data_IF_648848629991
#
_entry.id   IF_648848629991
#
_cell.length_a   1.000
_cell.length_b   1.000
_cell.length_c   1.000
_cell.angle_alpha   90.00
_cell.angle_beta   90.00
_cell.angle_gamma   90.00
#
_symmetry.space_group_name_H-M   'P 1'
#
loop_
_entity.id
_entity.type
_entity.pdbx_description
1 polymer ?
#
# COMPACT_ATOMS: atom_id res chain seq x y z
N UNK A 1 -22.24 25.52 -13.09
CA UNK A 1 -20.55 24.97 -13.75
C UNK A 1 -19.76 25.06 -13.14
N UNK A 2 -19.35 23.75 -13.03
CA UNK A 2 -17.91 23.57 -11.86
C UNK A 2 -16.85 24.40 -12.76
N UNK A 3 -15.80 25.11 -12.03
CA UNK A 3 -14.62 25.99 -12.05
C UNK A 3 -13.36 25.17 -13.29
N UNK A 4 -13.30 23.93 -13.07
CA UNK A 4 -12.69 23.14 -14.41
C UNK A 4 -13.15 23.16 -15.96
N UNK A 5 -14.72 23.14 -15.54
CA UNK A 5 -15.79 23.27 -17.26
C UNK A 5 -15.82 24.62 -17.48
N UNK A 6 -15.39 25.89 -16.79
CA UNK A 6 -15.01 26.90 -17.07
C UNK A 6 -13.87 27.61 -17.66
N UNK A 7 -12.90 26.82 -17.19
CA UNK A 7 -11.52 26.69 -17.30
C UNK A 7 -11.37 26.17 -18.55
N UNK A 8 -12.16 25.03 -19.26
CA UNK A 8 -12.01 24.70 -20.89
C UNK A 8 -13.21 23.91 -21.03
N UNK A 9 -13.68 25.27 -22.22
CA UNK A 9 -14.71 24.93 -22.75
C UNK A 9 -15.37 24.09 -23.61
N UNK A 10 -13.88 23.19 -24.21
CA UNK A 10 -13.99 21.77 -24.12
C UNK A 10 -14.68 20.78 -23.64
N UNK A 11 -14.76 20.54 -22.26
CA UNK A 11 -15.46 20.15 -21.44
C UNK A 11 -16.94 20.27 -21.62
N UNK A 12 -17.36 21.56 -22.17
CA UNK A 12 -18.78 21.95 -21.68
C UNK A 12 -19.87 20.75 -21.94
N UNK A 13 -20.05 20.23 -23.34
CA UNK A 13 -20.42 18.81 -24.17
C UNK A 13 -20.69 17.94 -22.84
N UNK A 14 -19.20 17.90 -22.17
CA UNK A 14 -19.25 16.77 -20.94
C UNK A 14 -19.27 17.19 -19.69
N UNK A 15 -20.07 18.26 -19.22
CA UNK A 15 -20.26 19.04 -18.32
C UNK A 15 -21.16 18.10 -17.22
N UNK A 16 -22.35 17.39 -17.15
CA UNK A 16 -22.54 16.25 -16.60
C UNK A 16 -21.97 15.11 -16.19
N UNK A 17 -20.83 14.72 -16.97
CA UNK A 17 -20.06 13.69 -16.33
C UNK A 17 -19.54 14.01 -14.76
N UNK A 18 -19.01 15.38 -15.15
CA UNK A 18 -18.00 15.71 -14.06
C UNK A 18 -18.83 16.31 -13.21
N UNK A 19 -20.66 16.69 -12.98
CA UNK A 19 -21.15 17.19 -12.37
C UNK A 19 -21.47 15.93 -11.44
N UNK A 20 -22.03 14.53 -12.39
CA UNK A 20 -21.85 13.38 -11.35
C UNK A 20 -20.53 13.15 -10.35
N UNK A 21 -19.48 13.08 -11.08
CA UNK A 21 -18.37 12.27 -10.34
C UNK A 21 -18.33 12.88 -9.58
N UNK A 22 -18.42 14.59 -9.27
CA UNK A 22 -18.29 15.65 -7.94
C UNK A 22 -19.37 15.62 -6.81
N UNK A 23 -20.55 15.03 -7.09
CA UNK A 23 -21.27 14.46 -6.30
C UNK A 23 -21.49 13.50 -6.09
N UNK A 24 -21.00 12.59 -6.08
CA UNK A 24 -20.52 10.77 -5.64
C UNK A 24 -19.38 10.80 -5.19
N UNK A 25 -17.89 12.02 -5.49
CA UNK A 25 -16.98 12.10 -4.58
C UNK A 25 -17.56 12.56 -3.31
N UNK A 26 -18.15 13.64 -3.16
CA UNK A 26 -18.77 14.29 -1.98
C UNK A 26 -20.05 13.42 -1.11
N UNK A 27 -20.51 12.51 -1.94
CA UNK A 27 -21.46 11.83 -1.08
C UNK A 27 -20.56 10.54 -0.59
N UNK A 28 -19.77 10.26 -0.94
CA UNK A 28 -18.91 8.91 -0.55
C UNK A 28 -17.96 9.56 0.69
N UNK A 29 -17.48 10.51 0.17
CA UNK A 29 -16.76 11.37 1.84
C UNK A 29 -17.87 11.39 2.63
N UNK A 30 -18.91 11.69 2.66
CA UNK A 30 -20.03 12.05 3.92
C UNK A 30 -20.25 10.55 4.30
N UNK A 31 -20.25 9.69 3.63
CA UNK A 31 -20.55 8.47 3.82
C UNK A 31 -19.23 7.71 4.70
N UNK A 32 -18.36 8.18 4.39
CA UNK A 32 -16.96 7.60 5.04
C UNK A 32 -16.69 8.46 6.28
N UNK A 33 -16.92 9.27 6.33
CA UNK A 33 -17.21 10.75 7.44
C UNK A 33 -17.46 10.45 8.59
N UNK A 34 -19.02 9.39 8.87
CA UNK A 34 -19.85 9.01 9.54
C UNK A 34 -18.97 8.55 10.50
N UNK A 35 -18.88 9.38 11.66
CA UNK A 35 -17.88 9.04 12.77
C UNK A 35 -16.40 9.58 12.86
N UNK A 36 -16.21 10.25 11.46
CA UNK A 36 -14.94 10.56 11.86
C UNK A 36 -14.73 12.32 11.57
N UNK A 37 -14.03 13.24 11.93
CA UNK A 37 -13.92 14.75 11.47
C UNK A 37 -13.33 15.19 10.33
N UNK A 38 -12.59 14.26 9.46
CA UNK A 38 -12.04 13.91 8.40
C UNK A 38 -11.53 12.94 8.14
N UNK A 39 -10.95 13.02 6.22
CA UNK A 39 -10.54 11.74 5.74
C UNK A 39 -9.33 10.90 6.40
N UNK A 40 -8.27 12.13 7.17
CA UNK A 40 -7.72 11.47 7.79
C UNK A 40 -7.58 10.64 9.21
N UNK A 41 -8.74 11.31 9.45
CA UNK A 41 -9.37 10.68 10.80
C UNK A 41 -9.91 9.27 10.43
N UNK A 42 -10.43 8.69 9.32
CA UNK A 42 -10.52 8.10 8.75
C UNK A 42 -9.73 6.99 8.39
N UNK A 43 -8.73 7.56 7.72
CA UNK A 43 -7.56 6.75 7.17
C UNK A 43 -6.61 6.25 8.19
N UNK A 44 -7.04 5.70 9.21
CA UNK A 44 -6.39 5.04 10.69
C UNK A 44 -6.61 3.49 10.58
N UNK A 45 -6.72 2.79 9.83
CA UNK A 45 -6.70 1.42 9.54
C UNK A 45 -5.53 0.70 9.73
N UNK A 46 -4.29 1.16 9.41
CA UNK A 46 -3.23 0.89 10.18
C UNK A 46 -2.47 0.97 11.19
N UNK A 47 -3.44 2.07 12.03
CA UNK A 47 -3.06 2.30 13.59
C UNK A 47 -4.12 1.33 14.30
N UNK A 48 -5.38 0.63 13.89
CA UNK A 48 -6.10 -0.35 14.19
C UNK A 48 -5.88 -2.09 14.34
N UNK A 49 -5.46 -2.17 12.57
CA UNK A 49 -5.23 -4.10 12.22
C UNK A 49 -3.75 -3.90 11.70
N UNK A 50 -3.35 -5.29 11.54
CA UNK A 50 -1.94 -5.63 11.54
C UNK A 50 -1.63 -6.15 13.36
N UNK A 51 -0.34 -5.99 13.53
CA UNK A 51 0.05 -6.65 14.75
C UNK A 51 0.65 -4.61 15.29
N UNK A 52 -0.18 -4.83 16.47
CA UNK A 52 0.79 -3.70 17.50
C UNK A 52 1.00 -4.03 18.98
N UNK A 53 2.23 -3.36 18.99
CA UNK A 53 2.90 -3.39 20.25
C UNK A 53 1.50 -2.85 21.57
N UNK A 54 1.48 -3.39 22.98
CA UNK A 54 0.64 -2.93 23.70
C UNK A 54 1.29 -2.73 24.92
N UNK A 55 0.85 -1.46 26.04
CA UNK A 55 1.15 -1.46 27.48
C UNK A 55 1.90 -2.70 28.08
N UNK A 56 0.76 -3.62 27.70
CA UNK A 56 0.72 -4.85 28.83
C UNK A 56 0.80 -6.30 27.71
N UNK A 57 1.03 -6.20 26.59
CA UNK A 57 1.52 -7.04 25.55
C UNK A 57 1.47 -6.77 24.15
N UNK A 58 0.54 -7.48 23.30
CA UNK A 58 0.34 -7.34 21.69
C UNK A 58 -1.19 -7.98 21.39
N UNK A 59 -1.61 -6.74 20.70
CA UNK A 59 -2.59 -7.39 19.69
C UNK A 59 -2.41 -7.19 18.01
N UNK A 60 -3.20 -8.15 17.66
CA UNK A 60 -3.12 -8.40 15.99
C UNK A 60 -4.64 -8.45 15.69
N UNK A 61 -5.29 -7.99 14.90
CA UNK A 61 -6.57 -7.10 14.05
C UNK A 61 -6.11 -8.01 13.08
N UNK A 62 -7.00 -8.66 12.40
CA UNK A 62 -7.77 -8.59 10.90
C UNK A 62 -9.25 -8.20 10.45
N UNK A 63 -8.97 -8.30 9.19
CA UNK A 63 -10.43 -8.26 8.57
C UNK A 63 -10.33 -9.28 7.63
N UNK A 64 -11.57 -10.23 7.64
CA UNK A 64 -11.58 -11.45 7.09
C UNK A 64 -12.91 -12.09 7.20
N UNK A 65 -13.89 -11.04 6.60
CA UNK A 65 -15.31 -11.61 6.88
C UNK A 65 -15.74 -13.23 6.64
N UNK A 66 -15.06 -13.56 5.63
CA UNK A 66 -15.38 -15.32 4.91
C UNK A 66 -14.63 -15.93 5.85
N UNK A 67 -13.77 -15.84 6.74
CA UNK A 67 -13.27 -16.45 7.49
C UNK A 67 -14.00 -17.34 8.48
N UNK A 68 -13.45 -18.20 8.70
CA UNK A 68 -14.47 -19.54 9.50
C UNK A 68 -13.30 -19.54 10.53
N UNK A 69 -12.11 -19.13 11.07
CA UNK A 69 -11.25 -19.68 11.93
C UNK A 69 -9.75 -18.75 11.41
N UNK A 70 -9.03 -18.00 11.79
CA UNK A 70 -7.43 -17.64 11.47
C UNK A 70 -6.51 -17.79 13.29
N UNK A 71 -5.49 -18.30 12.84
CA UNK A 71 -4.81 -18.65 13.35
C UNK A 71 -2.96 -17.54 13.64
N UNK A 72 -2.86 -17.26 14.51
CA UNK A 72 -1.50 -16.47 14.46
C UNK A 72 -0.10 -17.77 14.64
N UNK A 73 0.43 -17.95 13.39
CA UNK A 73 1.64 -19.28 13.23
C UNK A 73 3.07 -18.12 13.12
N UNK A 74 4.04 -19.42 13.62
CA UNK A 74 5.45 -18.42 13.80
C UNK A 74 6.49 -19.69 14.73
N UNK A 75 7.26 -19.76 14.96
CA UNK A 75 8.20 -20.18 15.65
C UNK A 75 7.93 -20.55 16.75
N UNK A 76 7.29 -19.74 17.50
CA UNK A 76 6.69 -19.60 18.89
C UNK A 76 5.73 -20.78 18.89
N UNK A 77 4.76 -21.06 17.65
CA UNK A 77 3.51 -22.03 17.25
C UNK A 77 4.39 -23.51 16.27
N UNK A 78 5.29 -23.58 16.52
CA UNK A 78 6.24 -24.35 15.75
C UNK A 78 6.10 -24.40 14.01
N UNK A 79 5.48 -23.33 13.78
CA UNK A 79 4.19 -23.51 12.42
C UNK A 79 3.04 -24.12 12.09
N UNK A 80 2.59 -24.51 13.39
CA UNK A 80 1.27 -25.29 13.50
C UNK A 80 0.25 -24.30 13.97
N UNK A 81 -0.96 -24.89 13.56
CA UNK A 81 -2.10 -24.64 14.63
C UNK A 81 -2.01 -25.14 16.02
N UNK A 82 -2.34 -23.95 16.64
CA UNK A 82 -3.13 -24.20 18.26
C UNK A 82 -3.45 -22.95 18.50
N UNK A 83 -4.54 -23.30 19.76
CA UNK A 83 -5.88 -22.94 20.22
C UNK A 83 -5.10 -21.54 20.99
N UNK A 84 -4.57 -21.54 21.54
CA UNK A 84 -3.59 -19.93 22.41
C UNK A 84 -3.04 -19.09 21.49
N UNK A 85 -3.49 -19.60 20.21
CA UNK A 85 -2.51 -18.56 18.56
C UNK A 85 -4.03 -18.30 18.09
N UNK A 86 -5.39 -18.67 18.40
CA UNK A 86 -6.40 -18.55 18.11
C UNK A 86 -7.14 -17.24 17.73
N UNK A 87 -7.07 -16.25 16.42
CA UNK A 87 -8.06 -14.71 16.45
C UNK A 87 -9.61 -15.31 17.10
N UNK A 88 -10.51 -14.52 17.78
CA UNK A 88 -11.56 -14.21 17.69
C UNK A 88 -12.65 -13.80 16.78
N UNK A 89 -13.41 -13.60 16.67
CA UNK A 89 -14.64 -13.00 15.90
C UNK A 89 -14.96 -11.53 16.55
N UNK A 90 -14.81 -10.12 16.65
CA UNK A 90 -15.28 -8.80 16.73
C UNK A 90 -16.75 -8.71 16.73
N UNK A 91 -17.16 -9.16 15.24
CA UNK A 91 -17.95 -8.31 14.68
C UNK A 91 -17.59 -7.70 13.26
N UNK A 92 -18.16 -7.46 12.19
CA UNK A 92 -18.23 -6.69 11.25
C UNK A 92 -16.74 -7.27 10.24
N UNK A 93 -17.12 -8.36 10.64
CA UNK A 93 -15.79 -9.27 10.05
C UNK A 93 -14.12 -9.19 10.30
N UNK A 94 -14.27 -8.57 11.71
CA UNK A 94 -13.16 -8.05 12.23
C UNK A 94 -12.59 -9.31 13.25
N UNK A 95 -11.18 -9.68 12.81
CA UNK A 95 -10.63 -10.74 13.94
C UNK A 95 -9.69 -9.94 14.62
N UNK A 96 -9.34 -10.50 15.92
CA UNK A 96 -8.71 -10.00 17.41
C UNK A 96 -8.32 -11.17 18.08
N UNK A 97 -6.74 -11.06 18.39
CA UNK A 97 -5.97 -11.92 19.62
C UNK A 97 -5.48 -10.77 20.05
N UNK A 98 -5.18 -10.79 21.37
CA UNK A 98 -4.38 -10.41 22.66
C UNK A 98 -3.49 -11.32 23.00
N UNK A 99 -2.13 -10.88 23.28
CA UNK A 99 -0.92 -11.90 23.54
C UNK A 99 0.05 -11.18 24.70
N UNK A 100 0.58 -11.93 25.66
CA UNK A 100 1.23 -11.48 26.78
C UNK A 100 2.58 -10.97 25.94
N UNK A 101 3.32 -9.62 26.66
CA UNK A 101 3.84 -8.73 26.56
C UNK A 101 5.76 -10.00 25.86
N UNK A 102 5.89 -10.98 26.23
CA UNK A 102 6.74 -12.05 26.28
C UNK A 102 6.62 -13.11 25.47
N UNK A 103 5.18 -13.30 24.12
CA UNK A 103 5.25 -14.26 23.72
C UNK A 103 5.54 -14.10 22.54
N UNK A 104 6.18 -12.64 21.68
CA UNK A 104 6.51 -12.26 20.47
C UNK A 104 7.64 -10.99 20.86
N UNK A 105 9.13 -11.33 19.94
CA UNK A 105 10.09 -10.66 20.17
C UNK A 105 9.80 -9.84 18.83
N UNK A 106 10.71 -8.43 19.06
CA UNK A 106 11.28 -7.89 17.35
C UNK A 106 12.19 -8.87 16.64
N UNK A 107 11.54 -8.97 15.54
CA UNK A 107 12.31 -10.21 14.45
C UNK A 107 11.69 -11.51 14.22
N UNK A 108 10.61 -11.55 15.52
CA UNK A 108 9.89 -12.86 15.16
C UNK A 108 9.36 -12.92 13.54
N UNK A 109 9.33 -14.24 13.10
CA UNK A 109 8.50 -14.56 12.40
C UNK A 109 7.03 -14.78 12.49
N UNK A 110 6.34 -14.40 11.73
CA UNK A 110 5.27 -14.92 11.76
C UNK A 110 4.02 -15.16 10.22
N UNK A 111 3.21 -15.92 10.30
CA UNK A 111 1.97 -16.02 8.99
C UNK A 111 0.87 -15.83 9.48
N UNK A 112 -0.16 -15.92 9.19
CA UNK A 112 -1.83 -16.57 9.95
C UNK A 112 -2.04 -17.42 9.05
N UNK A 113 -2.41 -18.48 9.58
CA UNK A 113 -3.20 -19.34 9.08
C UNK A 113 -4.65 -19.26 8.65
N UNK A 114 -5.32 -18.67 7.87
CA UNK A 114 -6.63 -18.85 7.52
C UNK A 114 -7.43 -19.87 6.67
N UNK A 115 -8.96 -19.81 7.57
CA UNK A 115 -9.72 -20.89 7.05
C UNK A 115 -10.50 -20.58 6.86
N UNK A 116 -11.50 -21.17 5.71
CA UNK A 116 -12.68 -20.67 5.04
C UNK A 116 -13.37 -21.93 4.48
N UNK A 117 -14.65 -21.57 4.46
CA UNK A 117 -15.40 -22.60 4.03
C UNK A 117 -14.96 -23.62 2.57
N UNK A 118 -14.67 -24.46 2.86
CA UNK A 118 -13.95 -25.57 1.83
C UNK A 118 -12.46 -25.49 1.78
N UNK A 119 -11.78 -24.72 2.39
CA UNK A 119 -10.16 -25.04 2.21
C UNK A 119 -9.94 -23.86 3.62
N UNK A 120 -8.11 -24.18 3.53
CA UNK A 120 -7.66 -23.18 4.24
C UNK A 120 -6.09 -22.35 3.57
N UNK A 121 -5.58 -21.61 4.39
CA UNK A 121 -4.23 -21.06 3.57
C UNK A 121 -3.12 -20.15 4.33
N UNK A 122 -2.36 -20.42 4.36
CA UNK A 122 -1.09 -19.40 5.10
C UNK A 122 -1.37 -18.21 3.97
N UNK A 123 -0.94 -16.97 5.08
CA UNK A 123 -0.98 -15.39 4.58
C UNK A 123 -0.24 -14.91 5.39
N UNK A 124 0.22 -13.89 4.49
CA UNK A 124 0.90 -12.44 5.47
C UNK A 124 -0.19 -11.50 5.41
N UNK A 125 0.09 -11.53 6.87
CA UNK A 125 -1.30 -10.03 7.13
C UNK A 125 -1.39 -9.06 6.02
N UNK A 126 -2.36 -8.11 5.49
CA UNK A 126 -2.50 -7.85 4.80
C UNK A 126 -1.81 -5.93 5.76
N UNK A 127 -1.89 -5.73 6.74
CA UNK A 127 -1.54 -4.52 7.20
C UNK A 127 0.16 -4.56 7.99
N UNK A 128 0.86 -6.16 7.37
CA UNK A 128 2.54 -6.30 8.07
C UNK A 128 3.18 -5.18 7.39
N UNK A 129 3.57 -4.44 8.77
CA UNK A 129 4.99 -3.43 8.81
C UNK A 129 6.39 -3.78 8.40
N UNK A 130 6.67 -5.00 8.36
CA UNK A 130 8.01 -5.79 7.94
C UNK A 130 7.13 -6.93 7.54
N UNK A 131 8.07 -7.31 5.82
CA UNK A 131 7.87 -8.99 5.35
C UNK A 131 9.53 -9.24 4.75
N UNK A 132 10.12 -9.95 5.09
CA UNK A 132 10.94 -10.71 4.73
C UNK A 132 11.15 -11.95 4.22
N UNK A 133 11.96 -12.05 2.80
CA UNK A 133 12.38 -13.33 2.21
C UNK A 133 13.38 -14.45 2.57
N UNK A 134 13.65 -15.48 3.47
CA UNK A 134 13.85 -16.44 3.22
C UNK A 134 15.33 -16.66 2.34
N UNK A 135 16.73 -16.69 2.68
CA UNK A 135 17.29 -16.69 1.62
C UNK A 135 17.63 -17.92 0.78
N UNK A 136 17.55 -19.05 1.79
CA UNK A 136 17.48 -20.28 1.03
C UNK A 136 16.08 -20.85 0.70
N UNK A 137 15.27 -21.18 1.52
CA UNK A 137 13.62 -21.69 1.22
C UNK A 137 12.70 -20.53 0.09
N UNK A 138 13.43 -19.40 0.03
CA UNK A 138 12.86 -18.24 -0.42
C UNK A 138 10.79 -17.86 -0.03
N UNK A 139 10.65 -18.26 1.03
CA UNK A 139 9.44 -17.81 2.16
C UNK A 139 9.41 -16.75 2.37
N UNK A 140 8.56 -16.10 1.89
CA UNK A 140 7.94 -14.55 2.53
C UNK A 140 7.32 -15.17 4.35
N UNK A 141 7.78 -14.25 5.13
CA UNK A 141 6.74 -14.06 6.36
C UNK A 141 7.15 -12.61 6.67
N UNK A 142 5.98 -12.40 7.32
CA UNK A 142 5.70 -10.91 8.32
C UNK A 142 6.89 -11.12 9.41
N UNK A 143 6.99 -9.89 10.27
CA UNK A 143 8.31 -9.88 10.74
C UNK A 143 7.91 -8.68 11.50
N UNK A 144 7.57 -9.44 13.20
CA UNK A 144 7.08 -8.37 14.34
C UNK A 144 8.37 -7.14 14.09
N UNK A 145 7.99 -6.00 14.10
CA UNK A 145 8.64 -4.45 13.59
C UNK A 145 8.72 -3.74 14.81
N UNK A 146 9.33 -4.32 16.03
CA UNK A 146 9.34 -3.40 17.32
C UNK A 146 10.40 -2.90 18.11
N UNK A 147 11.58 -2.67 17.33
CA UNK A 147 12.91 -2.22 17.38
C UNK A 147 12.85 -1.28 19.09
N UNK A 148 13.90 -1.69 19.43
CA UNK A 148 14.15 -1.34 21.23
C UNK A 148 14.63 0.22 21.38
N UNK A 149 14.42 1.06 19.89
CA UNK A 149 14.98 2.13 19.81
C UNK A 149 14.26 2.60 18.51
N UNK A 150 13.42 3.65 18.86
CA UNK A 150 12.41 4.16 17.45
C UNK A 150 13.55 5.06 16.61
N UNK A 151 12.83 5.39 15.47
CA UNK A 151 13.96 6.49 14.57
C UNK A 151 13.42 8.03 15.70
N UNK A 152 14.86 8.51 15.32
CA UNK A 152 14.39 10.05 15.97
C UNK A 152 14.26 10.87 14.80
N UNK A 153 13.48 11.43 13.90
CA UNK A 153 13.81 12.49 12.87
C UNK A 153 14.35 13.63 12.96
N UNK A 154 15.19 13.70 12.57
CA UNK A 154 16.14 15.32 12.62
C UNK A 154 15.02 16.18 11.76
N UNK A 155 14.33 16.42 10.69
CA UNK A 155 13.96 17.23 9.88
C UNK A 155 12.68 16.55 9.99
N UNK A 156 11.75 16.63 11.37
CA UNK A 156 10.63 16.51 11.53
C UNK A 156 9.40 16.97 10.55
N UNK A 157 9.79 17.97 9.87
CA UNK A 157 9.17 18.62 9.41
C UNK A 157 9.72 19.64 7.84
N UNK A 158 9.06 18.79 6.69
CA UNK A 158 9.57 19.54 5.58
C UNK A 158 8.92 20.38 4.42
N UNK A 159 9.06 20.92 3.62
CA UNK A 159 8.66 21.43 2.99
C UNK A 159 9.51 21.84 1.34
N UNK A 160 8.33 21.11 0.46
CA UNK A 160 9.01 20.82 -0.89
C UNK A 160 9.16 22.42 -1.72
N UNK A 161 10.45 22.51 -2.29
CA UNK A 161 10.59 23.67 -2.88
C UNK A 161 10.19 23.50 -4.62
N UNK A 162 9.36 24.56 -5.19
CA UNK A 162 8.85 24.58 -6.79
C UNK A 162 9.69 25.39 -7.41
N UNK A 163 9.80 25.34 -8.22
CA UNK A 163 8.75 23.89 -9.26
C UNK A 163 10.14 22.67 -8.76
N UNK A 164 9.43 21.10 -9.12
CA UNK A 164 10.14 20.13 -9.11
C UNK A 164 11.41 19.43 -9.99
N UNK A 165 12.22 19.15 -9.74
CA UNK A 165 13.47 18.89 -10.70
C UNK A 165 13.97 17.32 -10.01
N UNK A 166 13.17 16.39 -10.57
CA UNK A 166 13.35 14.70 -10.13
C UNK A 166 13.89 14.20 -10.84
N UNK A 167 14.80 13.26 -9.97
CA UNK A 167 15.87 12.12 -10.06
C UNK A 167 14.78 11.02 -10.05
N UNK A 168 14.24 10.42 -10.79
CA UNK A 168 13.45 8.79 -10.48
C UNK A 168 14.87 7.92 -10.62
N UNK A 169 14.50 6.92 -9.40
CA UNK A 169 15.43 5.90 -8.90
C UNK A 169 14.45 4.71 -8.43
N UNK A 170 15.31 3.53 -9.10
CA UNK A 170 15.27 2.52 -7.88
C UNK A 170 16.13 2.30 -7.30
N UNK A 171 16.28 2.20 -5.68
CA UNK A 171 17.55 1.74 -4.42
C UNK A 171 18.07 0.65 -5.08
N UNK A 172 17.76 -0.87 -5.40
CA UNK A 172 18.32 -2.16 -5.21
C UNK A 172 19.15 -2.22 -6.67
N UNK A 173 18.49 -1.34 -7.85
CA UNK A 173 19.77 -1.32 -8.87
C UNK A 173 20.20 0.01 -9.55
N UNK A 174 20.81 0.56 -8.76
CA UNK A 174 21.21 2.79 -8.19
C UNK A 174 22.81 1.99 -8.35
N UNK A 175 23.39 1.55 -8.71
CA UNK A 175 24.81 0.81 -8.49
C UNK A 175 25.34 0.06 -9.36
N UNK A 176 26.64 0.29 -9.37
CA UNK A 176 27.48 -0.58 -10.51
C UNK A 176 27.73 -2.27 -9.80
N UNK A 177 27.76 -2.33 -8.29
CA UNK A 177 27.70 -3.71 -8.44
C UNK A 177 26.49 -4.89 -8.47
N UNK A 178 27.08 -5.85 -8.92
CA UNK A 178 25.82 -7.11 -9.42
C UNK A 178 25.04 -7.72 -8.34
N UNK A 179 24.93 -6.79 -7.62
CA UNK A 179 23.80 -7.09 -6.32
C UNK A 179 22.77 -6.13 -6.19
N UNK A 180 21.59 -6.35 -5.35
CA UNK A 180 20.82 -5.48 -4.84
C UNK A 180 21.51 -4.24 -3.93
N UNK A 181 21.35 -3.08 -4.14
CA UNK A 181 21.72 -1.83 -3.50
C UNK A 181 20.99 -2.00 -1.84
N UNK A 182 21.54 -1.36 -1.50
CA UNK A 182 20.50 -1.45 -0.07
C UNK A 182 20.30 0.38 0.28
N UNK A 183 19.04 0.43 0.98
CA UNK A 183 18.47 2.07 1.27
C UNK A 183 20.11 3.08 1.95
N UNK A 184 20.62 2.41 2.80
CA UNK A 184 22.17 2.62 3.36
C UNK A 184 22.70 3.00 1.96
N UNK A 185 23.41 2.47 1.01
CA UNK A 185 24.41 2.57 0.05
C UNK A 185 23.71 3.55 -0.63
N UNK A 186 22.30 3.70 -1.05
CA UNK A 186 21.71 5.08 -1.51
C UNK A 186 22.06 6.13 -0.81
N UNK A 187 21.94 6.49 0.55
CA UNK A 187 21.91 7.75 1.10
C UNK A 187 23.38 8.03 0.91
N UNK A 188 24.58 7.01 1.17
CA UNK A 188 25.96 7.33 1.30
C UNK A 188 26.51 7.78 -0.30
N UNK A 189 25.60 7.05 -1.27
CA UNK A 189 26.21 6.87 -2.70
C UNK A 189 25.74 7.63 -3.67
N UNK A 190 24.74 7.52 -3.40
CA UNK A 190 23.25 7.87 -4.74
C UNK A 190 23.23 9.51 -4.55
N UNK A 191 22.64 9.82 -3.28
CA UNK A 191 21.93 11.02 -2.94
C UNK A 191 23.38 12.27 -3.08
N UNK A 192 24.50 12.20 -2.61
CA UNK A 192 25.17 12.79 -2.78
C UNK A 192 25.80 13.68 -4.73
N UNK A 193 24.96 12.32 -5.39
CA UNK A 193 25.13 12.69 -6.95
C UNK A 193 24.19 13.34 -7.51
N UNK A 194 22.88 13.02 -6.65
CA UNK A 194 21.61 13.83 -7.24
C UNK A 194 21.47 15.14 -6.57
N UNK A 195 22.00 15.19 -5.63
CA UNK A 195 22.25 16.87 -5.25
C UNK A 195 23.49 17.40 -5.86
N UNK A 196 24.28 17.03 -6.44
CA UNK A 196 25.64 17.85 -7.28
C UNK A 196 25.07 17.74 -8.99
N UNK A 197 24.09 17.10 -9.09
CA UNK A 197 23.65 17.03 -10.24
C UNK A 197 22.32 18.30 -10.29
N UNK A 198 22.22 18.66 -9.09
CA UNK A 198 21.23 20.01 -9.13
C UNK A 198 19.51 19.49 -9.16
N UNK A 199 19.11 18.29 -9.02
CA UNK A 199 17.49 17.64 -8.48
C UNK A 199 17.53 18.22 -7.23
N UNK A 200 16.15 18.53 -7.00
CA UNK A 200 16.21 18.84 -5.73
C UNK A 200 14.42 18.17 -5.11
N UNK A 201 14.12 17.14 -5.86
CA UNK A 201 13.43 16.01 -5.79
C UNK A 201 13.73 14.16 -6.32
N UNK A 202 13.65 13.55 -5.25
CA UNK A 202 13.40 11.83 -5.88
C UNK A 202 12.55 11.82 -5.94
N UNK A 203 12.31 10.76 -7.34
CA UNK A 203 11.07 9.99 -7.10
C UNK A 203 11.57 8.39 -6.98
N UNK A 204 11.07 8.29 -5.61
CA UNK A 204 11.83 6.45 -4.79
C UNK A 204 10.69 5.40 -5.54
N UNK A 205 11.07 4.37 -6.46
CA UNK A 205 10.35 3.69 -7.39
C UNK A 205 10.36 2.15 -6.43
N UNK A 206 9.70 1.08 -6.28
CA UNK A 206 9.95 0.08 -5.83
C UNK A 206 9.88 -0.29 -4.14
N UNK A 207 9.23 0.79 -3.13
CA UNK A 207 9.28 0.98 -2.53
C UNK A 207 8.58 -0.43 -1.30
N UNK A 208 6.93 -0.54 -2.14
CA UNK A 208 6.70 -1.08 -1.64
C UNK A 208 7.02 -2.56 -1.90
N UNK A 209 6.70 -3.33 -0.32
CA UNK A 209 6.97 -4.95 -0.41
C UNK A 209 6.40 -5.84 -1.95
N UNK A 210 7.48 -6.18 -2.65
CA UNK A 210 6.43 -6.85 -4.04
C UNK A 210 7.76 -7.94 -4.15
N UNK A 211 7.22 -9.40 -4.46
CA UNK A 211 7.78 -11.11 -4.25
C UNK A 211 8.74 -10.91 -5.60
N UNK A 212 8.13 -10.39 -6.47
CA UNK A 212 8.72 -10.64 -7.85
C UNK A 212 9.67 -9.25 -8.16
N UNK A 213 11.15 -9.27 -8.04
CA UNK A 213 12.37 -8.20 -7.56
C UNK A 213 12.20 -8.03 -9.80
N UNK A 214 11.67 -8.90 -10.55
CA UNK A 214 11.56 -8.64 -11.93
C UNK A 214 10.40 -7.41 -12.06
N UNK A 215 9.19 -7.23 -11.61
CA UNK A 215 7.91 -6.44 -11.62
C UNK A 215 8.75 -4.94 -11.31
N UNK A 216 10.34 -4.67 -10.90
CA UNK A 216 9.80 -3.02 -10.97
C UNK A 216 9.35 -2.10 -10.01
N UNK A 217 8.76 -3.10 -8.60
CA UNK A 217 7.57 -2.76 -7.80
C UNK A 217 6.52 -2.80 -8.14
N UNK A 218 6.16 -2.94 -9.74
CA UNK A 218 4.59 -2.87 -9.61
C UNK A 218 4.35 -4.07 -9.31
N UNK A 219 4.51 -5.30 -9.09
CA UNK A 219 3.65 -6.25 -8.30
C UNK A 219 3.79 -6.41 -6.46
N UNK A 220 3.20 -5.62 -6.26
CA UNK A 220 2.87 -5.28 -4.55
C UNK A 220 1.86 -6.16 -4.51
N UNK A 221 2.65 -6.69 -3.12
CA UNK A 221 2.04 -7.55 -2.44
C UNK A 221 1.62 -7.54 -0.63
N UNK A 222 3.13 -6.40 -0.26
CA UNK A 222 2.51 -5.88 1.43
C UNK A 222 2.64 -4.77 1.32
N UNK A 223 1.50 -3.78 1.29
CA UNK A 223 1.44 -2.53 0.67
C UNK A 223 1.81 -1.88 2.13
N UNK A 224 1.67 -2.24 3.22
CA UNK A 224 2.49 -1.08 4.59
C UNK A 224 3.86 -1.91 4.69
N UNK A 225 4.30 -2.59 3.77
CA UNK A 225 5.68 -3.17 3.90
C UNK A 225 6.95 -2.23 3.35
N UNK A 226 7.90 -1.77 3.86
CA UNK A 226 9.07 -1.27 2.79
C UNK A 226 10.13 -2.34 2.25
N UNK A 227 10.32 -2.47 1.18
CA UNK A 227 10.64 -3.55 0.55
C UNK A 227 12.14 -4.04 1.44
N UNK A 228 12.03 -5.36 2.17
CA UNK A 228 13.12 -5.56 2.98
C UNK A 228 14.39 -6.20 2.11
N UNK A 229 14.30 -6.22 0.43
CA UNK A 229 15.65 -6.62 0.07
C UNK A 229 16.76 -5.43 -0.15
N UNK A 230 16.04 -3.90 0.24
CA UNK A 230 16.94 -2.93 0.41
C UNK A 230 17.47 -2.41 1.90
N UNK A 231 16.93 -3.41 2.87
CA UNK A 231 17.33 -2.79 4.55
C UNK A 231 15.86 -3.28 5.02
N UNK A 232 16.43 -2.16 6.30
CA UNK A 232 14.58 -2.22 7.43
C UNK A 232 14.21 -1.03 6.90
N UNK A 233 12.85 -0.82 7.77
CA UNK A 233 11.89 0.41 8.07
C UNK A 233 13.19 1.58 8.31
N UNK A 234 13.38 1.20 9.42
CA UNK A 234 14.98 2.94 9.96
C UNK A 234 15.40 3.04 8.69
N UNK A 235 16.47 2.32 8.39
CA UNK A 235 17.10 2.47 6.95
C UNK A 235 16.51 3.61 5.77
N UNK A 236 15.21 3.13 5.43
CA UNK A 236 14.44 4.17 4.73
C UNK A 236 14.19 4.99 5.10
N UNK A 237 13.91 5.33 6.88
CA UNK A 237 13.48 6.37 7.63
C UNK A 237 14.81 7.64 7.31
N UNK A 238 15.99 6.97 7.88
CA UNK A 238 16.97 7.54 7.69
C UNK A 238 17.25 8.03 6.32
N UNK A 239 17.31 7.27 5.01
CA UNK A 239 17.58 7.41 4.26
C UNK A 239 16.69 9.28 3.26
N UNK A 240 15.53 9.28 4.08
CA UNK A 240 14.30 10.03 3.53
C UNK A 240 15.23 11.23 4.84
N UNK A 241 15.15 11.19 5.72
CA UNK A 241 15.63 12.49 6.54
C UNK A 241 16.90 12.97 6.13
N UNK A 242 17.97 12.00 5.67
CA UNK A 242 19.04 12.85 5.42
C UNK A 242 18.93 13.52 3.67
N UNK A 243 17.86 12.87 3.26
CA UNK A 243 17.49 13.95 2.02
C UNK A 243 16.95 15.19 2.03
N UNK A 244 16.06 15.41 3.15
CA UNK A 244 15.30 16.91 3.43
C UNK A 244 15.88 17.57 4.32
N UNK A 245 17.16 16.69 5.08
CA UNK A 245 18.42 17.70 5.53
C UNK A 245 19.11 18.26 4.62
N UNK A 246 19.46 17.70 3.15
CA UNK A 246 19.71 18.24 1.88
C UNK A 246 18.80 19.11 1.05
N UNK A 247 17.97 19.04 1.47
CA UNK A 247 16.49 20.15 0.71
C UNK A 247 16.30 19.44 -0.31
N UNK A 248 16.22 18.16 -0.49
CA UNK A 248 15.45 17.50 -1.14
C UNK A 248 13.89 16.85 -1.24
N UNK A 249 13.09 17.19 -1.89
CA UNK A 249 12.02 16.47 -1.55
C UNK A 249 11.96 14.84 -1.76
N UNK A 250 11.30 13.85 -1.47
CA UNK A 250 10.98 12.69 -1.56
C UNK A 250 9.67 12.37 -1.68
N UNK A 251 9.40 11.58 -3.44
CA UNK A 251 8.11 11.37 -3.82
C UNK A 251 8.06 9.74 -3.76
N UNK A 252 7.49 8.86 -3.46
CA UNK A 252 7.20 7.48 -3.40
C UNK A 252 6.26 6.70 -4.78
N UNK A 253 6.75 6.02 -5.36
CA UNK A 253 5.29 5.22 -6.27
C UNK A 253 4.41 4.53 -5.73
N UNK A 254 3.14 4.96 -5.53
CA UNK A 254 2.27 3.99 -4.99
C UNK A 254 1.28 3.35 -6.04
N UNK A 255 1.55 2.39 -5.89
CA UNK A 255 0.60 1.07 -6.72
C UNK A 255 -0.80 0.74 -6.58
N UNK A 256 -1.70 1.21 -6.44
CA UNK A 256 -3.12 1.27 -5.90
C UNK A 256 -3.71 0.73 -7.04
N UNK A 257 -3.48 0.38 -8.19
CA UNK A 257 -4.30 0.61 -9.76
C UNK A 257 -4.48 -1.07 -9.64
N UNK A 258 -3.75 -2.37 -9.14
CA UNK A 258 -3.64 -3.64 -9.03
C UNK A 258 -2.64 -4.16 -7.80
N UNK A 259 -3.17 -5.89 -7.84
CA UNK A 259 -2.08 -6.03 -6.74
C UNK A 259 -1.72 -7.38 -7.52
N UNK A 260 -0.75 -7.93 -6.89
CA UNK A 260 -0.17 -9.06 -7.42
C UNK A 260 -1.40 -10.15 -7.05
N UNK A 261 -1.16 -11.41 -7.79
CA UNK A 261 -2.03 -12.33 -8.02
C UNK A 261 -1.41 -13.68 -6.88
N UNK A 262 -0.65 -13.33 -6.29
CA UNK A 262 -0.41 -14.50 -4.81
C UNK A 262 -0.98 -14.44 -4.06
N UNK A 263 -1.37 -15.70 -3.58
CA UNK A 263 -2.23 -15.84 -2.50
C UNK A 263 -1.66 -15.72 -1.04
N UNK A 264 -0.35 -16.35 -0.96
CA UNK A 264 0.50 -16.53 -0.09
C UNK A 264 1.47 -15.25 0.41
N UNK A 265 2.00 -14.84 -0.20
CA UNK A 265 2.19 -13.25 -0.09
C UNK A 265 1.58 -11.92 -0.51
N UNK A 266 0.42 -11.99 -1.07
CA UNK A 266 0.10 -11.05 -1.56
C UNK A 266 -1.63 -10.93 -0.68
N UNK A 267 -2.59 -10.18 -1.31
CA UNK A 267 -4.21 -9.98 -0.76
C UNK A 267 -5.26 -10.81 -1.66
N UNK A 268 -4.22 -11.81 -2.63
CA UNK A 268 -5.44 -12.49 -3.55
C UNK A 268 -5.65 -13.66 -2.61
N UNK A 269 -7.61 -13.87 -1.96
CA UNK A 269 -8.12 -14.65 -1.71
C UNK A 269 -7.34 -15.11 -0.32
N UNK A 270 -7.21 -13.73 0.28
CA UNK A 270 -7.06 -13.45 2.00
C UNK A 270 -8.22 -14.22 2.69
N UNK A 271 -9.51 -14.16 2.78
CA UNK A 271 -10.31 -14.72 3.08
C UNK A 271 -10.73 -16.07 2.78
N UNK A 272 -9.95 -16.43 1.87
CA UNK A 272 -10.99 -17.24 0.87
C UNK A 272 -11.89 -16.74 -0.48
N UNK A 273 -12.00 -15.88 -0.29
CA UNK A 273 -12.73 -15.09 -1.03
C UNK A 273 -12.26 -14.65 -2.25
N UNK A 274 -12.37 -14.57 -3.42
CA UNK A 274 -11.64 -13.43 -4.91
C UNK A 274 -12.00 -12.44 -4.79
N UNK A 275 -13.28 -12.10 -4.44
CA UNK A 275 -13.83 -10.74 -4.36
C UNK A 275 -13.91 -9.76 -2.96
N UNK A 276 -12.78 -10.44 -1.63
CA UNK A 276 -12.77 -9.52 -0.28
C UNK A 276 -12.18 -8.22 -1.18
N UNK A 277 -10.94 -7.87 -1.13
CA UNK A 277 -10.20 -6.48 -1.35
C UNK A 277 -10.66 -6.16 -3.22
N UNK A 278 -11.14 -7.37 -3.61
CA UNK A 278 -10.63 -7.23 -5.57
C UNK A 278 -12.54 -7.23 -5.87
N UNK A 279 -12.31 -7.16 -7.12
CA UNK A 279 -14.05 -7.57 -7.92
C UNK A 279 -13.53 -8.76 -7.73
N UNK A 280 -15.14 -9.10 -8.10
CA UNK A 280 -15.50 -10.80 -8.55
C UNK A 280 -15.73 -10.74 -9.95
N UNK A 281 -14.89 -12.49 -10.24
CA UNK A 281 -15.26 -12.56 -11.74
C UNK A 281 -14.24 -12.00 -12.64
N UNK A 282 -14.36 -11.97 -14.08
CA UNK A 282 -13.37 -11.00 -14.76
C UNK A 282 -13.27 -9.35 -14.83
N UNK A 283 -13.88 -8.71 -13.93
CA UNK A 283 -13.80 -7.75 -13.56
C UNK A 283 -12.07 -7.50 -12.05
N UNK A 284 -12.39 -8.49 -11.49
CA UNK A 284 -11.04 -8.62 -10.37
C UNK A 284 -9.73 -9.03 -11.30
N UNK A 285 -9.68 -9.03 -12.63
CA UNK A 285 -8.20 -9.79 -13.29
C UNK A 285 -8.18 -8.42 -14.04
N UNK A 286 -6.61 -8.12 -14.33
CA UNK A 286 -6.49 -7.45 -15.51
C UNK A 286 -5.79 -8.43 -16.46
N UNK A 287 -6.27 -8.28 -17.68
CA UNK A 287 -5.77 -9.46 -18.70
C UNK A 287 -4.22 -9.00 -19.28
N UNK A 288 -3.63 -8.07 -18.85
CA UNK A 288 -2.18 -8.29 -19.58
C UNK A 288 -1.23 -7.81 -17.91
N UNK A 289 -1.42 -7.25 -16.80
CA UNK A 289 -0.73 -7.97 -15.92
C UNK A 289 -0.56 -8.65 -15.08
N UNK A 290 -1.62 -9.46 -15.31
CA UNK A 290 -1.43 -10.76 -15.03
C UNK A 290 -1.91 -10.67 -12.81
N UNK A 291 -2.87 -9.49 -12.34
CA UNK A 291 -3.27 -9.15 -11.31
C UNK A 291 -4.42 -8.96 -11.21
N UNK A 292 -4.69 -8.81 -10.06
CA UNK A 292 -6.04 -8.37 -8.74
C UNK A 292 -6.61 -7.13 -9.24
N UNK A 293 -7.77 -6.75 -9.07
CA UNK A 293 -8.17 -5.22 -9.31
C UNK A 293 -8.80 -4.79 -8.07
N UNK A 294 -8.81 -3.68 -7.31
CA UNK A 294 -9.07 -3.58 -6.77
C UNK A 294 -10.81 -3.29 -6.11
N UNK A 295 -11.45 -3.42 -5.45
CA UNK A 295 -13.06 -2.86 -5.72
C UNK A 295 -13.09 -1.78 -5.05
N UNK A 296 -12.55 -0.77 -5.65
CA UNK A 296 -12.69 0.66 -5.18
C UNK A 296 -14.17 1.02 -4.67
N UNK A 297 -15.44 0.35 -5.00
CA UNK A 297 -16.81 0.94 -4.58
C UNK A 297 -17.15 0.08 -2.65
N UNK A 298 -15.69 -0.45 -2.27
CA UNK A 298 -16.20 -0.77 -0.78
C UNK A 298 -15.34 -0.19 0.17
N UNK A 299 -16.52 0.54 0.93
CA UNK A 299 -15.82 1.00 2.33
C UNK A 299 -14.27 0.57 2.81
N UNK A 300 -14.42 -0.99 3.10
CA UNK A 300 -13.01 -1.55 4.26
C UNK A 300 -11.72 -1.73 2.56
N UNK A 301 -12.23 -1.38 1.44
CA UNK A 301 -10.83 -0.97 0.73
C UNK A 301 -10.49 0.13 0.30
N UNK A 302 -11.48 1.04 0.30
CA UNK A 302 -11.14 2.74 0.33
C UNK A 302 -10.67 2.81 1.78
N UNK A 303 -10.64 1.96 3.07
CA UNK A 303 -10.18 1.98 4.58
C UNK A 303 -8.66 1.65 4.27
N UNK A 304 -8.52 0.95 3.74
CA UNK A 304 -7.09 -0.06 3.50
C UNK A 304 -6.02 0.93 2.67
N UNK A 305 -6.97 1.50 1.26
CA UNK A 305 -5.95 2.34 0.27
C UNK A 305 -5.47 4.12 1.04
N UNK A 306 -6.65 4.44 1.53
CA UNK A 306 -6.17 5.86 1.79
C UNK A 306 -5.43 5.73 3.34
N UNK A 307 -5.84 4.91 4.53
CA UNK A 307 -4.62 4.41 5.05
C UNK A 307 -3.53 4.28 4.87
N UNK A 308 -3.16 3.27 3.69
CA UNK A 308 -1.61 2.89 2.97
C UNK A 308 -0.94 4.45 3.02
N UNK A 309 -2.19 5.38 1.78
CA UNK A 309 -1.48 6.81 1.84
C UNK A 309 -0.99 7.52 3.20
N UNK A 310 -1.67 7.72 3.78
CA UNK A 310 -1.83 8.47 5.21
C UNK A 310 -0.28 7.30 5.93
N UNK A 311 -0.64 6.03 6.04
CA UNK A 311 1.01 5.90 6.53
C UNK A 311 2.31 5.57 6.43
N UNK A 312 2.62 6.07 4.77
CA UNK A 312 3.34 6.39 3.81
C UNK A 312 4.00 7.92 4.22
N UNK A 313 3.18 8.91 4.59
CA UNK A 313 2.96 10.30 4.54
C UNK A 313 3.63 10.36 6.37
N UNK A 314 2.74 9.65 7.06
CA UNK A 314 3.23 9.90 8.59
C UNK A 314 4.52 8.51 9.33
N UNK A 315 4.50 8.07 8.51
CA UNK A 315 5.89 6.87 9.45
C UNK A 315 6.94 7.22 8.65
N UNK A 316 6.60 7.59 7.58
CA UNK A 316 8.17 7.17 6.42
C UNK A 316 8.65 8.67 5.85
N UNK A 317 7.29 10.00 5.79
CA UNK A 317 7.18 10.77 5.73
C UNK A 317 7.61 11.64 4.59
N UNK A 318 7.29 11.16 3.76
CA UNK A 318 7.14 11.00 2.35
C UNK A 318 6.44 12.61 1.84
N UNK A 319 6.98 13.01 0.93
CA UNK A 319 6.52 14.26 0.73
C UNK A 319 5.03 14.28 -0.19
N UNK A 320 5.13 13.16 -0.86
CA UNK A 320 3.61 12.98 -1.90
C UNK A 320 4.20 11.73 -2.98
N UNK A 321 3.32 11.36 -3.96
CA UNK A 321 3.04 10.53 -4.10
C UNK A 321 3.30 10.66 -5.80
N UNK A 322 3.67 9.56 -6.73
CA UNK A 322 3.13 9.23 -7.83
C UNK A 322 2.46 7.99 -7.97
N UNK A 323 1.17 8.27 -8.29
CA UNK A 323 0.23 7.19 -8.61
C UNK A 323 0.32 6.79 -9.88
N UNK A 324 0.57 5.01 -9.77
CA UNK A 324 1.12 4.18 -11.10
C UNK A 324 0.03 3.35 -11.46
N UNK A 325 -0.43 3.59 -12.68
CA UNK A 325 -1.41 2.58 -13.80
C UNK A 325 -2.55 3.91 -13.67
N UNK A 326 -2.35 4.95 -13.52
CA UNK A 326 -3.98 5.30 -13.04
C UNK A 326 -4.83 5.04 -14.64
N UNK A 327 -4.27 5.01 -15.69
CA UNK A 327 -4.97 4.86 -16.89
C UNK A 327 -5.67 3.51 -16.87
N UNK A 328 -4.91 2.59 -15.68
CA UNK A 328 -6.08 1.30 -15.85
C UNK A 328 -7.10 1.47 -14.80
N UNK A 329 -7.16 2.37 -14.06
CA UNK A 329 -7.82 2.92 -12.75
C UNK A 329 -8.81 3.23 -13.82
N UNK A 330 -8.56 4.39 -14.27
CA UNK A 330 -9.97 5.34 -14.66
C UNK A 330 -10.79 4.73 -16.03
N UNK A 331 -10.40 3.78 -16.39
CA UNK A 331 -11.28 2.98 -17.64
C UNK A 331 -11.30 1.52 -17.21
N UNK A 332 -12.51 0.70 -17.53
CA UNK A 332 -12.75 -0.64 -17.62
C UNK A 332 -12.09 -1.27 -18.21
N UNK A 333 -11.54 -0.68 -19.73
CA UNK A 333 -10.42 -1.54 -20.47
C UNK A 333 -8.90 -1.33 -20.26
N UNK A 334 -9.25 -0.58 -19.02
CA UNK A 334 -7.72 0.04 -18.86
C UNK A 334 -6.50 0.92 -19.65
N UNK A 335 -7.72 1.26 -21.08
CA UNK A 335 -6.76 1.98 -21.85
C UNK A 335 -5.98 1.48 -22.98
N UNK A 336 -5.85 -0.27 -23.06
CA UNK A 336 -5.56 -1.18 -24.08
C UNK A 336 -6.69 -1.09 -25.12
N UNK A 337 -5.41 -0.57 -26.26
CA UNK A 337 -5.94 -0.74 -27.77
C UNK A 337 -6.77 0.64 -28.25
N UNK A 338 -6.81 1.65 -27.06
CA UNK A 338 -7.07 3.15 -27.41
C UNK A 338 -5.73 3.88 -27.83
N UNK A 339 -6.35 4.88 -28.52
CA UNK A 339 -5.28 5.91 -28.92
C UNK A 339 -6.44 7.37 -28.47
N UNK A 340 -5.79 7.90 -27.01
CA UNK A 340 -6.39 8.97 -27.40
C UNK A 340 -6.32 10.47 -27.74
N UNK A 341 -7.48 10.52 -29.01
CA UNK A 341 -7.11 11.41 -29.86
C UNK A 341 -8.48 12.97 -29.49
N UNK A 342 -9.28 12.66 -28.74
CA UNK A 342 -10.40 13.51 -28.95
C UNK A 342 -11.13 13.51 -27.14
N UNK A 343 -11.61 14.33 -27.07
CA UNK A 343 -12.48 14.96 -25.57
C UNK A 343 -13.64 13.00 -25.17
N UNK A 344 -14.11 13.30 -26.27
CA UNK A 344 -15.21 12.21 -26.58
C UNK A 344 -14.81 10.54 -25.86
N UNK A 345 -13.24 10.73 -26.31
CA UNK A 345 -12.69 9.21 -25.91
C UNK A 345 -12.67 9.34 -24.45
N UNK A 346 -12.33 10.32 -23.87
CA UNK A 346 -12.03 10.81 -22.23
C UNK A 346 -13.49 10.22 -21.73
N UNK A 347 -14.37 10.57 -21.93
CA UNK A 347 -15.73 10.73 -21.43
C UNK A 347 -16.91 9.84 -22.26
N UNK A 348 -16.38 8.55 -22.54
CA UNK A 348 -17.36 8.10 -23.30
C UNK A 348 -18.35 6.91 -22.51
N UNK A 349 -18.74 7.03 -21.52
CA UNK A 349 -19.14 6.10 -20.44
C UNK A 349 -18.24 4.76 -20.15
N UNK A 350 -17.00 4.81 -20.68
CA UNK A 350 -16.26 3.72 -20.24
C UNK A 350 -15.31 4.10 -18.86
N UNK A 351 -15.47 4.46 -18.22
CA UNK A 351 -14.82 5.33 -16.93
C UNK A 351 -15.57 4.57 -15.69
N UNK A 352 -14.27 3.89 -14.77
CA UNK A 352 -14.48 3.49 -13.43
C UNK A 352 -14.89 5.02 -12.71
N UNK A 353 -15.64 4.45 -12.41
CA UNK A 353 -16.61 6.04 -11.09
C UNK A 353 -15.96 5.96 -9.80
N UNK A 354 -15.72 4.56 -9.74
CA UNK A 354 -15.43 4.07 -7.83
C UNK A 354 -13.67 4.40 -8.17
N UNK A 355 -13.01 4.19 -8.77
CA UNK A 355 -11.74 4.92 -9.23
C UNK A 355 -11.48 5.75 -9.07
N UNK A 356 -12.13 6.55 -9.88
CA UNK A 356 -12.18 8.49 -10.17
C UNK A 356 -12.19 9.15 -8.57
N UNK A 357 -13.55 8.54 -8.07
CA UNK A 357 -13.51 8.84 -6.38
C UNK A 357 -12.73 8.54 -5.40
N UNK A 358 -12.04 7.22 -5.67
CA UNK A 358 -10.76 6.85 -4.89
C UNK A 358 -9.56 8.17 -5.17
N UNK A 359 -9.55 8.10 -6.25
CA UNK A 359 -8.24 9.27 -6.69
C UNK A 359 -8.97 10.97 -6.04
N UNK A 360 -10.17 11.04 -5.74
CA UNK A 360 -10.25 11.99 -5.30
C UNK A 360 -10.36 12.43 -3.86
N UNK A 361 -10.46 11.15 -3.35
CA UNK A 361 -10.54 11.65 -1.57
C UNK A 361 -9.16 10.95 -1.20
#
# INVERSE_FOLDING_TARGET
MLPIVAADPYLAPHSDFFHDIHALAEQTEQRLLKGHSSLADFATAHEFFGMHRTDTGWVLREWAPNATAIFLIGPFSNWHKQDRFALHKQGGGIWEIMLPADTLRHQDLYRLLVEWQGGCGERIPPFARRVVQDNHTHIFSAQVWDPPTHFQWQVPTFKPTLPLFIYEAHVGMAQEAERVGTYWEFKEYILPRVIAAGYNCIQLMAVAEHPYYGSFGYQVSSYFAPSSRFGTPEELKELIDTAHAKGLTVLMDIVHSHSVKNEVEGLSRFDGTLYQYFHDGGRGEHPVWDSRLFNYGKDEVLRYLLSNVRYWLEEFKFDGFRFDGVTSMLYYDHGLGRAFTNYDEYFNGGIDHDALVYLTL
#
